data_IF_849706871802
#
_entry.id   IF_849706871802
#
_cell.length_a   1.000
_cell.length_b   1.000
_cell.length_c   1.000
_cell.angle_alpha   90.00
_cell.angle_beta   90.00
_cell.angle_gamma   90.00
#
_symmetry.space_group_name_H-M   'P 1'
#
loop_
_entity.id
_entity.type
_entity.pdbx_description
1 polymer ?
#
# COMPACT_ATOMS: atom_id res chain seq x y z
N UNK A 1 -12.96 -30.39 0.50
CA UNK A 1 -11.94 -29.19 1.22
C UNK A 1 -12.31 -27.89 1.37
N UNK A 2 -12.23 -27.36 2.77
CA UNK A 2 -12.48 -26.22 2.90
C UNK A 2 -11.21 -25.63 2.68
N UNK A 3 -11.15 -24.56 1.99
CA UNK A 3 -10.04 -23.49 1.99
C UNK A 3 -10.44 -22.88 3.22
N UNK A 4 -9.27 -22.55 4.23
CA UNK A 4 -9.19 -21.31 5.26
C UNK A 4 -8.50 -20.19 4.85
N UNK A 5 -9.57 -18.57 5.64
CA UNK A 5 -8.20 -17.44 5.72
C UNK A 5 -7.11 -17.50 5.35
N UNK A 6 -6.49 -18.34 6.35
CA UNK A 6 -4.93 -18.11 6.63
C UNK A 6 -4.29 -19.04 5.24
N UNK A 7 -4.81 -19.89 4.56
CA UNK A 7 -4.51 -20.07 3.21
C UNK A 7 -4.68 -19.18 2.66
N UNK A 8 -5.55 -18.79 1.97
CA UNK A 8 -5.74 -17.58 1.35
C UNK A 8 -4.52 -16.27 1.49
N UNK A 9 -4.76 -15.74 2.68
CA UNK A 9 -3.56 -14.77 2.90
C UNK A 9 -1.99 -15.29 2.56
N UNK A 10 -2.10 -16.46 2.97
CA UNK A 10 -0.53 -17.27 2.71
C UNK A 10 -0.13 -16.84 1.16
N UNK A 11 -1.05 -17.40 0.48
CA UNK A 11 -0.85 -18.15 -1.15
C UNK A 11 -0.61 -16.07 -1.69
N UNK A 12 -1.62 -15.06 -1.21
CA UNK A 12 -1.29 -14.08 -1.67
C UNK A 12 -0.06 -13.67 -1.29
N UNK A 13 0.14 -13.57 0.52
CA UNK A 13 1.75 -13.01 0.31
C UNK A 13 2.68 -14.01 -0.68
N UNK A 14 2.82 -15.35 -0.48
CA UNK A 14 3.81 -15.99 -1.67
C UNK A 14 3.87 -15.24 -2.96
N UNK A 15 2.15 -15.12 -3.54
CA UNK A 15 1.95 -14.42 -4.82
C UNK A 15 3.05 -13.41 -5.11
N UNK A 16 2.59 -12.07 -4.26
CA UNK A 16 3.45 -10.66 -3.72
C UNK A 16 4.81 -11.19 -3.51
N UNK A 17 5.19 -11.95 -2.65
CA UNK A 17 6.96 -11.88 -2.82
C UNK A 17 7.21 -12.95 -4.14
N UNK A 18 6.77 -13.66 -4.63
CA UNK A 18 7.62 -13.91 -6.29
C UNK A 18 7.34 -12.64 -7.30
N UNK A 19 6.10 -11.96 -7.16
CA UNK A 19 6.57 -10.75 -8.05
C UNK A 19 6.94 -9.73 -7.57
N UNK A 20 7.48 -9.54 -6.39
CA UNK A 20 8.76 -8.28 -6.09
C UNK A 20 10.21 -9.49 -5.53
N UNK A 21 10.27 -10.62 -6.54
CA UNK A 21 11.39 -11.23 -6.33
C UNK A 21 12.80 -10.16 -6.41
N UNK A 22 13.04 -9.50 -7.88
CA UNK A 22 13.41 -8.50 -8.58
C UNK A 22 13.43 -7.56 -7.70
N UNK A 23 12.42 -6.99 -6.69
CA UNK A 23 12.69 -5.82 -5.61
C UNK A 23 12.95 -6.23 -4.43
N UNK A 24 14.00 -6.91 -3.62
CA UNK A 24 14.36 -6.75 -2.54
C UNK A 24 14.44 -6.28 -1.65
N UNK A 25 14.75 -4.54 -1.75
CA UNK A 25 14.75 -3.21 -1.28
C UNK A 25 13.20 -3.06 -0.96
N UNK A 26 12.12 -3.51 -1.53
CA UNK A 26 10.68 -2.74 -1.42
C UNK A 26 10.90 -3.71 0.73
N UNK A 27 10.74 -2.77 1.51
CA UNK A 27 10.31 -3.15 2.94
C UNK A 27 9.06 -3.66 2.93
N UNK A 28 9.26 -4.78 4.14
CA UNK A 28 8.09 -5.90 4.58
C UNK A 28 6.71 -5.23 4.92
N UNK A 29 7.16 -3.99 5.88
CA UNK A 29 6.03 -3.01 5.45
C UNK A 29 4.86 -2.76 4.63
N UNK A 30 6.02 -2.45 3.47
CA UNK A 30 4.96 -2.40 2.28
C UNK A 30 4.57 -3.27 1.61
N UNK A 31 5.23 -4.39 1.43
CA UNK A 31 4.92 -5.93 1.00
C UNK A 31 3.52 -6.08 2.09
N UNK A 32 3.48 -6.30 3.41
CA UNK A 32 2.73 -6.51 3.89
C UNK A 32 1.59 -5.89 3.92
N UNK A 33 1.64 -4.24 3.19
CA UNK A 33 0.61 -3.60 2.96
C UNK A 33 -0.18 -3.95 1.76
N UNK A 34 0.25 -4.08 0.57
CA UNK A 34 0.18 -4.71 -0.46
C UNK A 34 -0.64 -6.09 -0.37
N UNK A 35 -0.18 -7.00 0.07
CA UNK A 35 -0.99 -8.10 0.58
C UNK A 35 -2.60 -7.60 1.46
N UNK A 36 -2.67 -7.02 2.31
CA UNK A 36 -3.52 -6.09 2.70
C UNK A 36 -4.57 -5.40 2.18
N UNK A 37 -4.26 -4.41 0.87
CA UNK A 37 -4.77 -4.13 -0.25
C UNK A 37 -5.48 -4.93 -0.72
N UNK A 38 -4.80 -6.02 -1.26
CA UNK A 38 -5.62 -7.51 -2.63
C UNK A 38 -6.22 -8.07 -1.72
N UNK A 39 -6.59 -8.55 -0.49
CA UNK A 39 -7.62 -9.24 -0.04
C UNK A 39 -8.33 -8.19 0.57
N UNK A 40 -8.55 -6.76 0.71
CA UNK A 40 -9.50 -6.00 1.53
C UNK A 40 -9.66 -6.78 2.85
N UNK A 41 -7.81 -6.72 3.59
CA UNK A 41 -7.56 -6.89 5.09
C UNK A 41 -7.99 -5.70 5.84
N UNK A 42 -7.72 -5.45 6.78
CA UNK A 42 -7.31 -4.56 7.93
C UNK A 42 -6.03 -4.58 7.85
N UNK A 43 -5.62 -3.04 8.19
CA UNK A 43 -4.25 -2.43 8.28
C UNK A 43 -3.94 -2.89 10.10
N UNK A 44 -2.66 -3.17 10.28
CA UNK A 44 -2.11 -3.19 11.70
C UNK A 44 -1.98 -1.32 11.45
N UNK A 45 -1.47 -0.84 12.83
CA UNK A 45 -1.35 0.42 13.35
C UNK A 45 -0.16 0.76 12.60
N UNK A 46 0.84 0.17 12.80
CA UNK A 46 2.20 0.57 12.22
C UNK A 46 2.37 1.41 10.37
N UNK A 47 1.22 -0.04 9.73
CA UNK A 47 0.37 -0.06 8.41
C UNK A 47 -0.46 2.02 8.20
N UNK A 48 -1.28 1.60 9.41
CA UNK A 48 -1.78 3.11 9.65
C UNK A 48 -1.17 4.39 9.40
N UNK A 49 -0.25 4.50 10.40
CA UNK A 49 0.81 5.69 10.57
C UNK A 49 1.41 5.63 9.42
N UNK A 50 2.38 4.61 9.21
CA UNK A 50 3.25 4.98 8.15
C UNK A 50 2.63 5.23 6.28
N UNK A 51 1.40 4.81 6.52
CA UNK A 51 1.01 5.45 4.82
C UNK A 51 -0.37 6.33 5.50
N UNK A 52 -0.72 6.65 6.62
CA UNK A 52 -1.53 8.19 6.66
C UNK A 52 -2.58 7.45 6.47
N UNK A 53 -3.19 6.33 6.95
CA UNK A 53 -4.44 5.85 6.41
C UNK A 53 -5.79 6.36 7.55
N UNK A 54 -5.84 7.56 7.69
CA UNK A 54 -7.09 8.50 8.74
C UNK A 54 -8.47 8.02 8.51
N UNK A 55 -8.93 7.31 7.28
CA UNK A 55 -10.40 7.00 7.55
C UNK A 55 -10.37 5.91 6.05
N UNK A 56 -11.87 5.35 5.57
CA UNK A 56 -12.09 4.63 4.68
C UNK A 56 -11.84 4.67 3.00
N UNK A 57 -11.92 6.29 2.82
CA UNK A 57 -11.62 6.95 1.71
C UNK A 57 -10.37 6.98 1.44
N UNK A 58 -8.88 6.81 2.76
CA UNK A 58 -7.92 7.11 2.52
C UNK A 58 -7.66 5.66 1.78
N UNK A 59 -8.60 4.37 2.61
CA UNK A 59 -7.93 3.04 1.86
C UNK A 59 -8.76 2.60 0.82
N UNK A 60 -9.77 3.05 0.21
CA UNK A 60 -10.25 3.02 -1.05
C UNK A 60 -9.08 3.76 -1.81
N UNK A 61 -9.03 4.71 -1.68
CA UNK A 61 -7.99 5.11 -2.58
C UNK A 61 -6.39 4.49 -2.97
N UNK A 62 -5.78 4.28 -1.57
CA UNK A 62 -4.75 2.61 -1.94
C UNK A 62 -4.90 1.68 -2.43
N UNK A 63 -6.15 1.25 -2.38
CA UNK A 63 -7.09 -0.11 -3.13
C UNK A 63 -6.80 0.02 -4.44
N UNK A 64 -7.51 1.32 -4.98
CA UNK A 64 -7.98 1.75 -6.28
C UNK A 64 -6.85 2.33 -6.93
N UNK A 65 -5.64 3.43 -6.56
CA UNK A 65 -4.49 3.12 -7.00
C UNK A 65 -3.29 1.77 -7.10
N UNK A 66 -3.12 1.02 -5.98
CA UNK A 66 -2.54 -0.03 -6.23
C UNK A 66 -3.23 -0.95 -7.33
N UNK A 67 -4.56 -1.00 -7.58
CA UNK A 67 -5.00 -1.99 -8.88
C UNK A 67 -5.16 -1.12 -10.13
N UNK A 68 -5.14 0.15 -10.08
CA UNK A 68 -5.04 0.80 -11.59
C UNK A 68 -3.40 0.79 -11.92
N UNK A 69 -2.06 1.60 -10.63
CA UNK A 69 -0.81 1.30 -10.98
C UNK A 69 -0.46 -0.03 -11.38
N UNK A 70 -0.56 -1.12 -10.36
CA UNK A 70 -0.03 -2.46 -11.16
C UNK A 70 -0.30 -3.30 -12.33
N UNK A 71 -2.10 -2.68 -12.76
CA UNK A 71 -2.07 -3.19 -14.29
C UNK A 71 -1.43 -2.04 -15.36
N UNK A 72 -1.08 -0.46 -14.88
CA UNK A 72 -0.40 0.16 -15.75
C UNK A 72 1.01 0.09 -15.79
N UNK A 73 1.82 -0.53 -14.73
CA UNK A 73 3.24 -0.14 -14.76
C UNK A 73 3.63 -1.61 -13.95
N UNK A 74 3.06 -2.62 -13.31
CA UNK A 74 3.45 -3.95 -13.10
C UNK A 74 3.50 -3.48 -11.20
N UNK A 75 3.57 -4.96 -10.69
CA UNK A 75 3.85 -5.20 -9.44
C UNK A 75 5.10 -4.48 -8.87
N UNK A 76 6.46 -4.70 -9.31
CA UNK A 76 7.76 -3.77 -9.05
C UNK A 76 7.87 -2.37 -8.72
N UNK A 77 7.46 -2.08 -10.39
CA UNK A 77 7.22 -0.22 -10.43
C UNK A 77 6.62 0.17 -9.28
N UNK A 78 5.28 0.18 -9.09
CA UNK A 78 4.59 0.03 -7.92
C UNK A 78 4.87 0.35 -6.52
N UNK A 79 5.32 -1.44 -6.44
CA UNK A 79 6.17 -1.31 -5.09
C UNK A 79 6.84 -0.84 -4.22
N UNK A 80 7.60 -0.14 -5.24
CA UNK A 80 8.93 0.69 -4.94
C UNK A 80 8.44 2.32 -5.31
N UNK A 81 7.52 2.73 -6.10
CA UNK A 81 6.89 3.85 -5.77
C UNK A 81 6.64 4.15 -4.35
N UNK A 82 5.26 3.24 -3.99
CA UNK A 82 4.99 3.04 -2.77
C UNK A 82 5.66 3.02 -1.37
N UNK A 83 6.65 2.38 -1.85
CA UNK A 83 7.46 1.98 -0.75
C UNK A 83 8.84 3.48 -0.62
N UNK A 84 9.02 3.94 -1.67
CA UNK A 84 9.32 5.28 -1.16
C UNK A 84 8.57 6.60 -0.77
N UNK A 85 7.22 6.46 -1.09
CA UNK A 85 5.95 7.24 -0.13
C UNK A 85 6.29 6.53 1.28
N UNK A 86 6.44 5.81 1.82
CA UNK A 86 6.27 5.36 3.10
C UNK A 86 6.76 6.97 3.77
N UNK A 87 5.84 7.15 5.07
CA UNK A 87 6.64 7.93 5.72
C UNK A 87 6.19 9.48 5.15
N UNK A 88 5.94 9.33 4.07
CA UNK A 88 5.82 11.07 3.28
C UNK A 88 4.18 10.92 2.96
N UNK A 89 3.26 12.01 3.49
CA UNK A 89 2.07 11.80 3.06
C UNK A 89 1.74 12.67 1.49
N UNK A 90 2.81 13.49 1.88
CA UNK A 90 2.14 14.27 0.40
C UNK A 90 2.79 13.27 -1.34
N UNK A 91 4.28 12.86 -0.13
CA UNK A 91 3.88 11.57 -1.51
C UNK A 91 3.16 11.12 -1.89
N UNK A 92 2.59 9.99 -1.20
CA UNK A 92 1.25 9.78 -0.64
C UNK A 92 -0.28 10.34 -1.63
N UNK A 93 -0.09 11.24 -1.18
CA UNK A 93 -0.94 12.28 -2.08
C UNK A 93 -1.18 11.96 -3.76
N UNK A 94 -0.12 12.60 -3.58
CA UNK A 94 0.85 12.44 -4.81
C UNK A 94 0.58 11.10 -5.90
N UNK A 95 0.75 9.84 -5.31
CA UNK A 95 0.56 8.78 -5.86
C UNK A 95 -0.44 8.10 -6.05
N UNK A 96 -1.84 9.01 -5.50
CA UNK A 96 -3.15 9.20 -5.19
C UNK A 96 -3.64 9.66 -6.36
N UNK A 97 -3.42 10.76 -6.27
CA UNK A 97 -3.82 11.78 -7.21
C UNK A 97 -3.05 11.10 -8.85
N UNK A 98 -1.93 10.60 -8.84
CA UNK A 98 -1.49 9.98 -10.17
C UNK A 98 -2.34 8.63 -10.64
N UNK A 99 -2.60 8.44 -9.88
CA UNK A 99 -3.21 7.17 -10.43
C UNK A 99 -5.23 6.68 -10.65
N UNK A 100 -5.57 7.81 -9.07
CA UNK A 100 -6.50 7.57 -8.98
C UNK A 100 -7.16 8.83 -8.54
N UNK A 101 -7.56 9.70 -9.40
CA UNK A 101 -7.63 11.09 -9.20
C UNK A 101 -8.74 11.69 -9.05
N UNK A 102 -9.70 10.80 -8.88
CA UNK A 102 -11.46 10.41 -8.12
C UNK A 102 -11.25 10.74 -6.84
N UNK A 103 -10.47 10.35 -6.36
CA UNK A 103 -10.30 10.36 -5.22
C UNK A 103 -9.70 11.69 -3.89
N UNK A 104 -10.59 12.27 -3.59
CA UNK A 104 -10.09 14.14 -3.50
C UNK A 104 -9.53 13.97 -1.82
N UNK A 105 -8.32 13.06 -1.11
CA UNK A 105 -7.56 12.73 -0.13
C UNK A 105 -6.62 13.40 0.00
N UNK A 106 -6.14 13.85 1.06
CA UNK A 106 -4.65 14.42 1.29
C UNK A 106 -4.13 13.28 2.20
N UNK A 107 -2.98 12.92 1.98
CA UNK A 107 -2.67 11.42 3.55
C UNK A 107 -1.72 12.43 3.63
N UNK A 108 -1.59 12.58 5.41
CA UNK A 108 -0.63 12.84 6.17
C UNK A 108 -0.01 11.84 7.12
N UNK A 109 1.39 11.50 7.51
CA UNK A 109 1.57 10.20 8.29
C UNK A 109 2.14 10.74 9.75
N UNK A 110 2.57 9.94 10.24
CA UNK A 110 2.93 10.56 11.77
C UNK A 110 4.30 11.05 11.68
N UNK A 111 5.27 10.75 10.75
CA UNK A 111 6.46 11.36 10.39
C UNK A 111 6.14 12.66 10.00
N UNK A 112 5.16 12.76 9.13
CA UNK A 112 4.62 14.49 8.83
C UNK A 112 4.59 15.16 9.88
N UNK A 113 4.29 14.59 10.77
CA UNK A 113 3.92 15.88 11.94
C UNK A 113 5.28 15.78 13.26
N UNK A 114 5.76 14.68 13.20
CA UNK A 114 7.19 14.53 13.74
C UNK A 114 8.33 15.75 13.38
N UNK A 115 8.62 15.72 12.10
CA UNK A 115 9.17 16.54 11.33
C UNK A 115 8.98 18.05 11.30
N UNK A 116 7.92 17.93 11.64
CA UNK A 116 7.76 19.60 12.31
C UNK A 116 7.95 20.31 13.46
N UNK A 117 8.15 18.97 14.51
CA UNK A 117 8.82 19.58 15.96
C UNK A 117 10.39 19.78 15.93
#
# INVERSE_FOLDING_TARGET
MSITTQEIIQDMAQYIEAQLAEAPQVRGTTRGLLVNLSLDLPLSWAQVDDFGVKSDMHYRALCTTMHLAVEQTGWVSFALELDQALGHGKRLTQLVQHYAPEYEVTFTTVWDELAWR
#
